data_IF_001872537969
#
_entry.id   IF_001872537969
#
_cell.length_a   1.000
_cell.length_b   1.000
_cell.length_c   1.000
_cell.angle_alpha   90.00
_cell.angle_beta   90.00
_cell.angle_gamma   90.00
#
_symmetry.space_group_name_H-M   'P 1'
#
loop_
_entity.id
_entity.type
_entity.pdbx_description
1 polymer ?
#
# COMPACT_ATOMS: atom_id res chain seq x y z
N UNK A 1 -2.98 -11.77 7.41
CA UNK A 1 -3.17 -10.78 7.43
C UNK A 1 -4.48 -11.09 6.40
N UNK A 2 -5.35 -9.71 7.01
CA UNK A 2 -7.01 -10.14 6.49
C UNK A 2 -7.40 -9.79 5.20
N UNK A 3 -6.20 -8.57 4.85
CA UNK A 3 -6.81 -7.49 3.54
C UNK A 3 -5.29 -7.09 3.53
N UNK A 4 -5.68 -6.56 1.80
CA UNK A 4 -4.43 -5.33 1.99
C UNK A 4 -5.14 -4.65 0.71
N UNK A 5 -5.29 -3.61 1.18
CA UNK A 5 -5.85 -2.64 -0.10
C UNK A 5 -4.87 -1.37 -0.98
N UNK A 6 -4.61 -1.11 -2.11
CA UNK A 6 -3.72 -0.28 -2.13
C UNK A 6 -4.86 0.63 -2.64
N UNK A 7 -4.69 1.95 -1.76
CA UNK A 7 -5.22 3.43 -2.18
C UNK A 7 -4.11 4.03 -3.10
N UNK A 8 -4.56 4.81 -4.33
CA UNK A 8 -3.68 5.36 -5.07
C UNK A 8 -4.60 6.93 -5.80
N UNK A 9 -4.35 7.77 -5.42
CA UNK A 9 -5.05 9.05 -6.36
C UNK A 9 -4.03 9.13 -7.34
N UNK A 10 -4.21 9.29 -8.78
CA UNK A 10 -4.21 8.98 -10.31
C UNK A 10 -4.53 9.72 -10.89
N UNK A 11 -4.17 10.48 -12.15
CA UNK A 11 -4.50 11.42 -12.98
C UNK A 11 -5.36 10.66 -14.39
N UNK A 12 -5.82 11.13 -15.56
CA UNK A 12 -6.11 10.34 -16.39
C UNK A 12 -4.94 9.61 -17.81
N UNK A 13 -3.25 10.12 -17.21
CA UNK A 13 -2.67 10.11 -18.01
C UNK A 13 -1.63 9.08 -16.94
N UNK A 14 -2.09 8.26 -15.88
CA UNK A 14 -1.51 7.49 -14.81
C UNK A 14 -0.15 8.32 -14.22
N UNK A 15 -0.48 10.08 -14.06
CA UNK A 15 0.70 10.45 -13.21
C UNK A 15 -0.11 10.30 -11.66
N UNK A 16 0.76 9.96 -11.02
CA UNK A 16 0.97 9.93 -8.98
C UNK A 16 1.77 10.91 -8.46
N UNK A 17 2.79 11.60 -9.04
CA UNK A 17 3.89 12.16 -8.72
C UNK A 17 4.70 13.42 -9.54
N UNK A 18 4.96 14.20 -8.81
CA UNK A 18 5.73 15.01 -9.74
C UNK A 18 6.91 15.62 -8.68
N UNK A 19 7.95 16.20 -8.81
CA UNK A 19 9.14 16.51 -7.88
C UNK A 19 9.13 15.90 -6.21
N UNK A 20 8.95 14.55 -6.29
CA UNK A 20 8.17 13.82 -5.15
C UNK A 20 7.75 14.42 -4.31
N UNK A 21 6.30 15.21 -4.99
CA UNK A 21 5.18 15.61 -4.22
C UNK A 21 3.91 15.35 -5.07
N UNK A 22 2.81 14.75 -4.49
CA UNK A 22 1.57 15.10 -5.54
C UNK A 22 1.25 16.54 -6.41
N UNK A 23 1.24 16.44 -7.25
CA UNK A 23 0.88 17.77 -8.53
C UNK A 23 -0.63 18.21 -8.76
N UNK A 24 -1.46 18.15 -7.57
CA UNK A 24 -2.56 18.45 -7.30
C UNK A 24 -2.64 18.75 -5.68
N UNK A 25 -3.48 19.50 -5.69
CA UNK A 25 -4.03 19.88 -3.89
C UNK A 25 -5.75 19.49 -4.43
N UNK A 26 -5.93 18.13 -3.75
CA UNK A 26 -7.49 18.05 -3.64
C UNK A 26 -7.66 17.84 -2.14
N UNK A 27 -7.73 18.34 -1.15
CA UNK A 27 -8.01 18.06 0.13
C UNK A 27 -9.21 17.22 0.36
N UNK A 28 -10.33 17.11 0.19
CA UNK A 28 -11.34 16.03 0.43
C UNK A 28 -11.12 14.42 -0.06
N UNK A 29 -10.30 14.56 -1.37
CA UNK A 29 -9.46 13.43 -1.07
C UNK A 29 -8.72 13.13 -0.09
N UNK A 30 -7.30 13.61 0.19
CA UNK A 30 -7.06 14.00 1.37
C UNK A 30 -7.57 13.26 2.97
N UNK A 31 -8.82 13.66 2.92
CA UNK A 31 -9.82 13.49 3.91
C UNK A 31 -10.26 12.16 3.81
N UNK A 32 -11.04 11.94 2.78
CA UNK A 32 -11.11 10.37 2.20
C UNK A 32 -10.16 9.64 2.34
N UNK A 33 -8.55 9.67 2.06
CA UNK A 33 -7.25 8.72 2.69
C UNK A 33 -7.16 8.81 3.99
N UNK A 34 -7.75 9.87 4.77
CA UNK A 34 -7.04 9.74 6.25
C UNK A 34 -8.28 9.62 7.25
N UNK A 35 -9.75 9.39 6.59
CA UNK A 35 -10.77 9.10 7.13
C UNK A 35 -10.46 7.27 6.86
N UNK A 36 -10.19 6.66 5.64
CA UNK A 36 -10.08 5.26 5.33
C UNK A 36 -9.01 4.54 5.64
N UNK A 37 -7.70 5.26 6.19
CA UNK A 37 -6.44 4.47 6.71
C UNK A 37 -6.84 4.48 8.10
N UNK A 38 -7.32 5.49 8.58
CA UNK A 38 -7.12 5.70 10.18
C UNK A 38 -7.35 4.57 11.00
N UNK A 39 -6.67 4.14 11.99
CA UNK A 39 -6.38 2.97 12.75
C UNK A 39 -5.84 1.30 12.05
N UNK A 40 -5.95 1.87 10.65
CA UNK A 40 -4.61 0.45 10.35
C UNK A 40 -3.39 0.22 10.30
N UNK A 41 -3.05 -0.41 9.17
CA UNK A 41 -1.68 -0.29 8.94
C UNK A 41 -1.23 0.27 7.89
N UNK A 42 -0.29 1.25 7.31
CA UNK A 42 -0.13 1.57 6.03
C UNK A 42 1.37 1.29 5.80
N UNK A 43 1.49 0.78 4.60
CA UNK A 43 2.65 0.36 4.03
C UNK A 43 3.17 1.36 2.92
N UNK A 44 4.74 1.88 2.82
CA UNK A 44 4.91 2.82 2.11
C UNK A 44 6.57 2.73 1.16
N UNK A 45 6.95 3.38 0.69
CA UNK A 45 8.53 3.00 0.23
C UNK A 45 9.14 4.55 0.85
N UNK A 46 10.61 4.31 0.82
CA UNK A 46 10.80 5.52 1.60
C UNK A 46 10.84 6.74 0.78
N UNK A 47 10.64 6.67 -0.46
CA UNK A 47 10.06 8.45 -1.53
C UNK A 47 9.02 9.38 -0.77
N UNK A 48 8.12 8.09 -0.69
CA UNK A 48 6.48 8.63 -0.53
C UNK A 48 6.59 9.18 1.18
N UNK A 49 7.33 8.09 1.79
CA UNK A 49 7.51 8.55 3.49
C UNK A 49 8.05 10.20 3.54
N UNK A 50 9.35 10.26 2.67
CA UNK A 50 10.17 11.81 2.25
C UNK A 50 9.02 13.12 2.15
N UNK A 51 8.71 12.44 1.10
CA UNK A 51 7.45 13.76 0.40
C UNK A 51 6.19 13.18 1.66
N UNK A 52 6.24 12.65 2.14
CA UNK A 52 4.78 13.27 3.81
C UNK A 52 5.66 13.82 4.75
N UNK A 53 6.82 13.29 4.71
CA UNK A 53 7.84 14.16 5.95
C UNK A 53 7.49 13.92 7.11
N UNK A 54 6.46 12.83 7.81
CA UNK A 54 6.14 12.95 8.89
C UNK A 54 5.50 10.81 9.07
N UNK A 55 5.25 10.57 9.91
CA UNK A 55 4.84 9.12 10.17
C UNK A 55 3.23 9.89 10.11
N UNK A 56 2.20 9.08 9.65
CA UNK A 56 0.79 9.28 9.66
C UNK A 56 0.45 8.74 10.78
N UNK A 57 -0.79 9.69 11.68
CA UNK A 57 -1.01 10.05 13.11
C UNK A 57 -2.18 8.93 12.84
N UNK A 58 -1.91 7.88 13.80
CA UNK A 58 -3.03 6.96 14.27
C UNK A 58 -3.03 6.40 13.66
N UNK A 59 -1.95 5.51 13.11
CA UNK A 59 -1.75 4.32 11.63
C UNK A 59 -0.45 3.92 12.57
N UNK A 60 -0.41 2.56 11.87
CA UNK A 60 1.06 1.93 12.44
C UNK A 60 1.60 1.95 10.65
N UNK A 61 2.92 2.56 10.62
CA UNK A 61 3.65 3.02 9.75
C UNK A 61 4.33 2.01 9.77
N UNK A 62 4.54 1.27 7.66
CA UNK A 62 5.58 0.50 7.61
C UNK A 62 6.22 0.91 6.63
N UNK A 63 7.59 1.38 6.92
CA UNK A 63 8.12 1.94 5.95
C UNK A 63 9.82 1.45 5.24
N UNK A 64 9.30 0.65 3.72
CA UNK A 64 10.35 -0.06 2.83
C UNK A 64 11.59 0.56 2.47
N UNK A 65 12.15 0.19 3.41
CA UNK A 65 13.69 0.92 2.97
C UNK A 65 15.21 -0.04 3.28
N UNK A 66 16.17 0.31 2.62
CA UNK A 66 17.59 -0.13 2.95
C UNK A 66 18.69 0.85 3.90
N UNK A 67 17.98 1.80 3.94
CA UNK A 67 18.39 2.66 5.05
C UNK A 67 17.93 2.68 6.76
N UNK A 68 19.13 1.84 7.29
CA UNK A 68 18.90 1.75 8.54
C UNK A 68 18.69 2.88 9.40
N UNK A 69 18.90 4.18 9.32
CA UNK A 69 18.96 5.57 10.08
C UNK A 69 17.45 5.81 9.60
N UNK A 70 16.29 5.73 8.84
CA UNK A 70 15.77 6.20 8.48
C UNK A 70 14.20 5.98 9.59
N UNK A 71 14.44 5.21 10.53
CA UNK A 71 13.30 5.44 11.85
C UNK A 71 14.23 5.09 13.47
N UNK A 72 14.94 5.13 13.52
CA UNK A 72 15.85 5.33 14.69
C UNK A 72 15.32 5.62 15.90
N UNK A 73 14.31 6.78 15.59
CA UNK A 73 13.60 7.67 16.72
C UNK A 73 12.14 7.86 16.39
N UNK A 74 11.54 7.17 15.61
CA UNK A 74 9.72 7.78 14.98
C UNK A 74 8.80 6.84 16.01
N UNK A 75 8.27 7.31 16.73
CA UNK A 75 7.02 6.49 17.34
C UNK A 75 6.33 5.93 16.58
N UNK A 76 5.27 4.16 16.53
CA UNK A 76 4.48 4.35 15.37
C UNK A 76 5.22 3.87 14.14
N UNK A 77 6.18 3.74 13.74
CA UNK A 77 7.06 3.87 12.66
C UNK A 77 8.12 2.27 12.69
N UNK A 78 7.63 1.47 11.99
CA UNK A 78 8.79 0.26 11.56
C UNK A 78 9.62 0.30 10.36
N UNK A 79 10.65 0.60 10.40
CA UNK A 79 11.17 0.07 8.72
C UNK A 79 11.83 -1.57 8.63
N UNK A 80 11.39 -1.89 7.40
CA UNK A 80 11.75 -2.96 7.02
C UNK A 80 12.56 -2.86 5.73
N UNK A 81 12.76 -3.89 5.54
CA UNK A 81 14.26 -3.78 4.24
C UNK A 81 13.80 -5.27 2.84
N UNK A 82 12.88 -5.09 2.94
CA UNK A 82 11.91 -5.78 1.90
C UNK A 82 10.37 -5.92 1.54
N UNK A 83 9.90 -5.79 0.94
CA UNK A 83 8.09 -6.12 0.50
C UNK A 83 7.56 -7.47 1.52
N UNK A 84 8.02 -8.40 1.34
CA UNK A 84 8.09 -9.81 2.28
C UNK A 84 8.12 -9.53 3.70
N UNK A 85 9.19 -8.62 4.15
CA UNK A 85 9.12 -8.23 5.50
C UNK A 85 8.19 -7.26 5.98
N UNK A 86 7.68 -6.16 5.04
CA UNK A 86 6.62 -5.63 4.87
C UNK A 86 5.51 -6.08 5.38
N UNK A 87 5.02 -7.41 4.30
CA UNK A 87 4.06 -8.19 4.52
C UNK A 87 3.63 -8.99 5.86
N UNK A 88 5.33 -9.60 6.08
CA UNK A 88 5.09 -10.37 7.22
C UNK A 88 4.97 -9.30 8.54
N UNK A 89 5.47 -8.27 8.71
CA UNK A 89 5.31 -7.25 9.96
C UNK A 89 3.71 -7.33 10.18
N UNK A 90 3.39 -6.45 8.79
CA UNK A 90 1.45 -6.46 8.93
C UNK A 90 1.08 -7.15 9.41
N UNK A 91 1.14 -8.31 8.69
CA UNK A 91 0.63 -9.75 9.21
C UNK A 91 0.35 -9.83 10.39
N UNK A 92 1.38 -9.28 10.84
CA UNK A 92 1.53 -9.46 12.72
C UNK A 92 0.35 -8.74 13.80
N UNK A 93 0.42 -7.46 13.17
CA UNK A 93 -0.74 -6.45 13.70
C UNK A 93 -2.08 -6.35 13.94
N UNK A 94 -2.89 -7.62 12.63
CA UNK A 94 -4.47 -7.55 13.01
C UNK A 94 -5.33 -6.75 12.55
N UNK A 95 -3.98 -5.79 12.11
CA UNK A 95 -5.42 -4.60 11.32
C UNK A 95 -5.71 -4.74 9.79
N UNK A 96 -6.59 -3.47 9.39
CA UNK A 96 -6.77 -3.89 8.02
C UNK A 96 -5.60 -2.65 7.37
N UNK A 97 -4.32 -3.63 6.15
CA UNK A 97 -3.77 -3.10 5.51
C UNK A 97 -3.61 -2.09 4.11
N UNK A 98 -3.18 -1.03 4.31
CA UNK A 98 -3.27 -0.46 3.17
C UNK A 98 -1.42 -0.41 2.84
N UNK A 99 -1.63 -0.32 1.35
CA UNK A 99 -0.49 0.31 0.33
C UNK A 99 -0.67 0.99 -0.39
N UNK A 100 0.19 2.46 0.29
CA UNK A 100 0.03 4.05 -0.01
C UNK A 100 0.97 4.68 -1.26
N UNK A 101 1.29 3.34 -1.64
CA UNK A 101 2.75 3.79 -2.65
C UNK A 101 3.95 3.95 -1.79
N UNK A 102 4.81 4.52 -2.89
CA UNK A 102 4.52 4.96 -4.19
C UNK A 102 4.65 3.96 -5.78
N UNK A 103 5.39 4.45 -6.74
CA UNK A 103 5.20 3.48 -8.03
C UNK A 103 5.45 2.54 -7.77
N UNK A 104 7.23 2.32 -7.35
CA UNK A 104 7.61 1.05 -7.14
C UNK A 104 7.14 0.44 -6.46
N UNK A 105 6.39 0.69 -5.01
CA UNK A 105 5.68 -0.11 -4.33
C UNK A 105 4.10 -0.45 -4.75
N UNK A 106 3.57 -0.01 -5.69
CA UNK A 106 2.26 -0.66 -6.26
C UNK A 106 3.07 -1.96 -7.35
N UNK A 107 3.44 -2.04 -7.96
CA UNK A 107 4.11 -2.09 -9.16
C UNK A 107 5.01 -3.60 -8.17
N UNK A 108 5.88 -4.12 -7.27
CA UNK A 108 6.19 -4.73 -6.36
C UNK A 108 5.23 -5.94 -5.80
N UNK A 109 4.16 -4.71 -5.09
CA UNK A 109 2.86 -5.51 -4.06
C UNK A 109 2.20 -6.16 -5.14
N UNK A 110 1.41 -5.64 -6.14
CA UNK A 110 0.48 -6.28 -7.25
C UNK A 110 -0.07 -7.40 -6.96
N UNK A 111 0.62 -8.80 -6.96
CA UNK A 111 0.38 -9.63 -6.84
C UNK A 111 -0.41 -9.85 -5.47
N UNK A 112 -0.02 -9.24 -4.52
CA UNK A 112 -0.62 -9.39 -2.54
C UNK A 112 -2.00 -8.49 -2.97
N UNK A 113 -2.18 -7.49 -3.69
CA UNK A 113 -3.61 -6.64 -3.52
C UNK A 113 -4.55 -7.10 -3.74
N UNK A 114 -5.91 -7.26 -2.50
CA UNK A 114 -6.89 -7.84 -3.25
C UNK A 114 -7.85 -6.79 -3.25
N UNK A 115 -7.75 -5.55 -3.03
CA UNK A 115 -8.55 -4.19 -3.32
C UNK A 115 -8.14 -3.42 -3.13
N UNK A 116 -8.48 -2.65 -4.93
CA UNK A 116 -7.75 -1.10 -5.24
C UNK A 116 -8.73 0.03 -5.05
N UNK A 117 -8.48 1.11 -3.85
CA UNK A 117 -9.17 2.33 -4.09
C UNK A 117 -8.54 3.21 -4.79
N UNK A 118 -9.26 3.56 -6.04
CA UNK A 118 -8.31 4.58 -6.88
C UNK A 118 -9.13 5.96 -6.85
N UNK A 119 -8.51 6.61 -6.88
CA UNK A 119 -8.93 8.34 -7.00
C UNK A 119 -8.45 8.54 -8.58
N UNK A 120 -9.31 8.66 -9.75
CA UNK A 120 -8.96 9.24 -10.37
C UNK A 120 -9.23 11.21 -10.42
N UNK A 121 -8.29 11.52 -10.28
CA UNK A 121 -7.98 13.24 -10.20
C UNK A 121 -8.26 13.55 -11.70
N UNK A 122 -9.38 14.60 -12.35
CA UNK A 122 -9.88 14.90 -13.61
C UNK A 122 -8.48 16.61 -14.06
N UNK A 123 -7.14 15.89 -13.26
CA UNK A 123 -6.49 17.47 -13.88
C UNK A 123 -5.44 17.24 -14.79
N UNK A 124 -5.19 17.86 -15.87
CA UNK A 124 -4.06 17.57 -16.65
C UNK A 124 -2.30 18.15 -15.58
N UNK A 125 -1.48 17.38 -16.17
CA UNK A 125 -0.15 17.01 -15.27
C UNK A 125 1.06 16.82 -16.41
N UNK A 126 1.26 17.88 -16.87
CA UNK A 126 2.30 17.72 -17.81
C UNK A 126 3.52 17.23 -17.24
N UNK A 127 4.58 17.41 -16.02
CA UNK A 127 5.77 17.19 -15.99
C UNK A 127 5.61 16.31 -14.74
N UNK A 128 5.08 14.98 -15.11
CA UNK A 128 4.66 13.90 -14.31
C UNK A 128 5.89 12.87 -14.27
N UNK A 129 6.50 12.78 -12.89
CA UNK A 129 7.99 12.07 -13.21
C UNK A 129 7.55 10.73 -12.17
N UNK A 130 6.07 10.50 -11.58
CA UNK A 130 5.87 8.84 -10.73
C UNK A 130 4.22 8.82 -11.34
N UNK A 131 4.39 7.12 -12.48
CA UNK A 131 3.50 6.69 -12.73
C UNK A 131 3.08 5.79 -11.54
N UNK A 132 1.48 5.46 -11.84
CA UNK A 132 0.69 4.21 -11.43
C UNK A 132 0.04 3.28 -12.51
N UNK A 133 1.21 2.54 -13.28
CA UNK A 133 0.46 1.97 -14.81
C UNK A 133 -0.56 1.01 -14.19
N UNK A 134 -1.43 1.24 -15.13
CA UNK A 134 -2.75 0.35 -15.00
C UNK A 134 -2.76 -1.37 -15.67
N UNK A 135 -1.42 -1.64 -16.21
CA UNK A 135 -0.74 -3.21 -15.86
C UNK A 135 -0.57 -3.70 -14.51
N UNK A 136 -0.65 -2.74 -13.54
CA UNK A 136 -0.39 -3.60 -12.48
C UNK A 136 -1.38 -4.38 -12.33
N UNK A 137 -2.91 -3.75 -12.32
CA UNK A 137 -3.83 -4.15 -12.05
C UNK A 137 -4.04 -4.84 -13.01
N UNK A 138 -3.53 -5.52 -13.87
CA UNK A 138 -4.07 -6.59 -15.12
C UNK A 138 -5.27 -6.04 -16.29
N UNK A 139 -6.42 -7.47 -16.18
CA UNK A 139 -7.08 -7.31 -17.27
C UNK A 139 -8.14 -6.47 -16.29
N UNK A 140 -8.57 -4.94 -15.86
CA UNK A 140 -9.69 -4.82 -15.28
C UNK A 140 -11.01 -5.51 -15.26
N UNK A 141 -11.69 -5.97 -16.22
CA UNK A 141 -12.42 -6.85 -16.63
C UNK A 141 -12.55 -8.58 -15.55
N UNK A 142 -11.75 -8.79 -15.53
CA UNK A 142 -11.69 -9.37 -13.90
C UNK A 142 -11.58 -9.53 -12.74
N UNK A 143 -11.58 -8.02 -12.38
CA UNK A 143 -12.09 -7.23 -10.74
C UNK A 143 -13.59 -7.10 -11.07
N UNK A 144 -14.30 -7.06 -9.94
CA UNK A 144 -15.20 -6.65 -9.38
C UNK A 144 -15.52 -5.04 -8.52
N UNK A 145 -14.95 -3.99 -10.24
CA UNK A 145 -15.55 -2.83 -10.19
C UNK A 145 -16.90 -2.29 -10.11
N UNK A 146 -16.57 -1.34 -9.06
CA UNK A 146 -17.98 -0.66 -8.25
C UNK A 146 -17.32 0.73 -7.86
N UNK A 147 -18.02 2.05 -8.55
CA UNK A 147 -18.22 3.45 -7.77
C UNK A 147 -18.46 3.76 -6.85
N UNK A 148 -17.48 4.03 -5.64
CA UNK A 148 -17.48 4.61 -4.44
C UNK A 148 -17.87 5.99 -4.27
N UNK A 149 -17.43 6.97 -5.45
CA UNK A 149 -18.13 8.19 -5.36
C UNK A 149 -17.92 8.15 -6.80
N UNK A 150 -18.86 8.98 -7.71
CA UNK A 150 -19.12 10.05 -8.95
C UNK A 150 -18.32 10.94 -8.97
N UNK A 151 -18.19 11.10 -10.11
CA UNK A 151 -17.25 12.68 -11.01
C UNK A 151 -18.68 13.40 -10.27
N UNK A 152 -18.30 14.14 -9.35
CA UNK A 152 -19.16 15.65 -9.10
C UNK A 152 -18.52 16.75 -9.58
N UNK A 153 -19.06 18.17 -9.59
CA UNK A 153 -17.97 19.48 -9.72
C UNK A 153 -16.75 19.24 -8.61
N UNK A 154 -16.41 20.68 -9.19
CA UNK A 154 -14.59 20.60 -7.91
C UNK A 154 -15.65 21.24 -6.83
N UNK A 155 -15.18 20.22 -5.82
CA UNK A 155 -15.11 20.99 -4.41
C UNK A 155 -14.29 22.35 -3.67
N UNK A 156 -14.89 23.19 -2.90
CA UNK A 156 -14.55 24.24 -2.79
C UNK A 156 -13.15 24.18 -2.03
N UNK A 157 -11.85 24.82 -2.37
CA UNK A 157 -10.72 24.32 -2.01
C UNK A 157 -10.06 23.20 -2.37
N UNK A 158 -10.54 22.56 -3.49
CA UNK A 158 -9.86 21.60 -4.65
C UNK A 158 -9.73 22.02 -5.44
N UNK A 159 -8.23 21.86 -6.12
CA UNK A 159 -7.85 22.04 -7.28
C UNK A 159 -8.50 21.78 -8.93
N UNK A 160 -9.31 20.28 -8.80
CA UNK A 160 -10.03 19.32 -9.36
C UNK A 160 -11.34 18.56 -9.13
N UNK A 161 -11.93 18.42 -10.19
CA UNK A 161 -12.81 17.23 -9.56
C UNK A 161 -12.65 15.82 -9.85
N UNK A 162 -12.74 14.66 -8.99
CA UNK A 162 -12.23 13.58 -8.70
C UNK A 162 -13.59 12.83 -8.76
N UNK A 163 -13.25 11.31 -9.00
CA UNK A 163 -13.92 10.01 -8.66
C UNK A 163 -13.86 9.17 -8.55
N UNK A 164 -13.84 7.93 -7.49
CA UNK A 164 -13.67 7.04 -6.83
C UNK A 164 -13.84 5.48 -7.30
N UNK A 165 -12.71 4.66 -7.51
CA UNK A 165 -13.46 3.52 -7.97
C UNK A 165 -12.77 2.68 -6.91
N UNK A 166 -13.72 1.54 -6.72
CA UNK A 166 -13.08 0.39 -5.88
C UNK A 166 -13.06 -0.92 -6.74
N UNK A 167 -12.18 -1.92 -6.88
CA UNK A 167 -11.79 -2.60 -7.69
C UNK A 167 -11.36 -3.87 -6.37
N UNK A 168 -12.51 -4.55 -6.21
CA UNK A 168 -12.18 -5.84 -5.34
C UNK A 168 -11.92 -7.10 -6.41
N UNK A 169 -10.45 -7.90 -6.37
CA UNK A 169 -10.14 -9.09 -6.47
C UNK A 169 -11.38 -10.73 -6.52
N UNK A 170 -11.92 -10.97 -8.18
CA UNK A 170 -12.82 -11.97 -7.77
C UNK A 170 -12.80 -13.16 -6.58
N UNK A 171 -11.67 -13.73 -6.43
CA UNK A 171 -10.45 -14.48 -5.55
C UNK A 171 -10.13 -14.16 -4.60
N UNK A 172 -10.50 -13.16 -3.45
CA UNK A 172 -10.15 -13.22 -1.97
C UNK A 172 -9.06 -13.57 -1.55
N UNK A 173 -9.38 -15.22 -1.25
CA UNK A 173 -9.18 -16.29 -0.30
C UNK A 173 -7.49 -17.05 -1.22
N UNK A 174 -7.63 -16.44 -2.78
CA UNK A 174 -6.48 -17.00 -3.48
C UNK A 174 -5.14 -16.09 -2.98
N UNK A 175 -5.37 -15.05 -3.35
CA UNK A 175 -4.84 -13.37 -2.95
C UNK A 175 -4.52 -13.69 -1.58
N UNK A 176 -5.11 -13.82 -0.87
CA UNK A 176 -4.73 -14.21 1.00
C UNK A 176 -4.00 -15.46 1.23
N UNK A 177 -4.54 -16.54 0.62
CA UNK A 177 -3.10 -17.61 0.43
C UNK A 177 -1.80 -17.45 0.13
N UNK A 178 -1.87 -16.41 -1.19
CA UNK A 178 -0.67 -16.21 -1.57
C UNK A 178 0.49 -15.53 -0.36
N UNK A 179 -0.30 -14.34 0.36
CA UNK A 179 0.49 -13.73 1.50
C UNK A 179 0.63 -14.85 2.68
N UNK A 180 -0.24 -15.18 2.66
CA UNK A 180 -0.31 -16.55 3.86
C UNK A 180 0.77 -17.11 3.84
N UNK A 181 1.16 -17.83 2.19
CA UNK A 181 2.86 -18.81 1.90
C UNK A 181 3.97 -17.67 2.17
N UNK A 182 3.77 -16.39 1.79
CA UNK A 182 4.76 -15.54 2.38
C UNK A 182 5.23 -15.30 3.67
N UNK A 183 4.34 -14.93 3.80
CA UNK A 183 4.82 -14.62 5.61
C UNK A 183 5.34 -15.97 5.85
N UNK A 184 4.68 -17.40 5.97
CA UNK A 184 5.66 -18.77 6.10
C UNK A 184 7.14 -18.40 5.52
N UNK A 185 6.78 -18.61 4.16
CA UNK A 185 8.14 -18.68 3.85
C UNK A 185 9.53 -17.45 4.54
N UNK A 186 8.93 -16.24 4.50
CA UNK A 186 9.81 -15.59 5.16
C UNK A 186 10.19 -15.53 6.98
N UNK A 187 9.24 -16.15 7.93
CA UNK A 187 9.28 -16.96 9.07
C UNK A 187 10.40 -17.51 8.46
N UNK A 188 10.49 -18.96 8.01
CA UNK A 188 11.17 -20.48 7.74
C UNK A 188 12.38 -19.61 7.45
N UNK A 189 12.83 -19.20 6.60
CA UNK A 189 14.31 -18.48 5.79
C UNK A 189 14.89 -17.61 7.21
N UNK A 190 14.38 -17.01 8.14
CA UNK A 190 14.47 -16.06 9.12
C UNK A 190 14.98 -16.80 10.40
N UNK A 191 16.14 -16.83 10.63
CA UNK A 191 16.62 -17.63 11.69
C UNK A 191 15.64 -16.65 12.92
N UNK A 192 15.85 -15.15 12.87
CA UNK A 192 15.52 -14.55 14.02
C UNK A 192 13.98 -14.82 13.96
N UNK A 193 13.31 -14.93 13.13
CA UNK A 193 11.28 -15.28 13.10
C UNK A 193 11.27 -16.31 13.30
N UNK A 194 11.91 -18.01 13.33
CA UNK A 194 11.58 -18.75 13.26
C UNK A 194 10.64 -19.41 14.80
N UNK A 195 11.74 -19.12 15.81
CA UNK A 195 11.57 -18.40 17.54
C UNK A 195 10.14 -17.99 17.55
N UNK A 196 9.47 -17.02 16.77
CA UNK A 196 8.41 -16.05 16.67
C UNK A 196 7.25 -16.97 16.25
N UNK A 197 7.43 -17.99 15.35
CA UNK A 197 6.08 -18.69 14.88
C UNK A 197 6.14 -19.91 15.32
N UNK A 198 6.72 -20.44 16.51
CA UNK A 198 6.43 -21.60 17.42
C UNK A 198 6.66 -22.97 16.07
N UNK A 199 7.80 -22.27 14.80
CA UNK A 199 8.00 -23.63 14.34
C UNK A 199 9.02 -24.43 15.15
N UNK A 200 9.11 -25.00 15.63
CA UNK A 200 10.14 -25.97 16.24
C UNK A 200 10.66 -27.03 15.18
N UNK A 201 12.18 -27.16 14.85
CA UNK A 201 12.46 -27.99 14.32
C UNK A 201 12.02 -29.53 14.52
N UNK A 202 11.56 -29.98 13.18
CA UNK A 202 11.31 -31.26 13.34
C UNK A 202 13.04 -31.94 13.02
N UNK A 203 13.10 -32.42 13.94
CA UNK A 203 14.59 -33.10 14.43
C UNK A 203 14.87 -33.79 13.20
N UNK A 204 16.39 -33.64 12.93
CA UNK A 204 17.12 -33.88 11.82
C UNK A 204 17.52 -35.32 13.20
N UNK A 205 16.02 -36.71 12.53
CA UNK A 205 17.05 -38.21 12.67
C UNK A 205 17.44 -38.57 11.79
N UNK A 206 18.64 -38.15 11.83
CA UNK A 206 19.64 -38.58 11.29
C UNK A 206 19.94 -40.13 11.51
N UNK A 207 19.70 -41.38 10.33
CA UNK A 207 19.98 -42.57 10.86
C UNK A 207 21.81 -42.95 10.56
#
# INVERSE_FOLDING_TARGET
MRNLTAIVAVNLQGVIGCGNALPWHVRSDLKFFRETTTGGTVIMGRKTFDSIGRPLPKRHNIVVSHNAALCAQLPNVQRVSSVEEAIFAASRLNRETFLVGGASMYSQMAAYVDRYLITLVHKDVHDGDAYFDEKIIGDLAKWNLSVVREKGPVVEGDDAAYEIWELNHPNFTEIRLRRDMLVRHFAEKNHFYRSVMGLREVDKVVA
#
